data_IF_677942408692
#
_entry.id   IF_677942408692
#
_cell.length_a   1.000
_cell.length_b   1.000
_cell.length_c   1.000
_cell.angle_alpha   90.00
_cell.angle_beta   90.00
_cell.angle_gamma   90.00
#
_symmetry.space_group_name_H-M   'P 1'
#
loop_
_entity.id
_entity.type
_entity.pdbx_description
1 polymer ?
#
# COMPACT_ATOMS: atom_id res chain seq x y z
N UNK A 1 12.64 -3.99 -0.31
CA UNK A 1 13.40 -2.60 -0.20
C UNK A 1 13.61 -2.31 1.76
N UNK A 2 15.18 -1.31 1.77
CA UNK A 2 15.51 -1.10 2.91
C UNK A 2 15.70 0.48 2.66
N UNK A 3 14.67 1.38 2.82
CA UNK A 3 14.55 2.98 2.32
C UNK A 3 15.63 3.10 3.91
N UNK A 4 16.30 4.34 3.20
CA UNK A 4 16.83 5.05 4.90
C UNK A 4 16.61 6.69 4.19
N UNK A 5 17.57 7.54 5.15
CA UNK A 5 17.32 8.62 5.42
C UNK A 5 17.75 9.76 4.10
N UNK A 6 18.33 9.07 3.16
CA UNK A 6 18.60 9.84 2.22
C UNK A 6 17.46 9.13 0.83
N UNK A 7 16.79 10.63 0.18
CA UNK A 7 15.41 10.54 -0.63
C UNK A 7 16.53 10.00 -2.03
N UNK A 8 17.33 10.88 -2.08
CA UNK A 8 18.33 10.61 -3.52
C UNK A 8 18.57 9.18 -3.59
N UNK A 9 19.28 8.41 -2.36
CA UNK A 9 20.24 7.01 -2.65
C UNK A 9 18.45 6.61 -2.68
N UNK A 10 17.23 6.66 -2.07
CA UNK A 10 15.99 5.49 -2.18
C UNK A 10 15.41 6.03 -3.52
N UNK A 11 15.27 6.76 -3.75
CA UNK A 11 14.85 7.42 -5.24
C UNK A 11 15.95 6.91 -6.56
N UNK A 12 17.26 6.48 -6.51
CA UNK A 12 18.05 6.31 -7.60
C UNK A 12 17.89 4.76 -7.44
N UNK A 13 17.59 3.73 -6.09
CA UNK A 13 17.11 2.69 -5.52
C UNK A 13 15.88 2.20 -6.45
N UNK A 14 14.67 2.56 -6.58
CA UNK A 14 13.73 2.65 -6.99
C UNK A 14 13.54 2.82 -8.40
N UNK A 15 14.13 3.70 -9.23
CA UNK A 15 14.79 4.06 -10.33
C UNK A 15 15.35 2.48 -11.07
N UNK A 16 16.37 2.08 -10.31
CA UNK A 16 17.15 0.61 -10.81
C UNK A 16 16.18 -0.18 -10.98
N UNK A 17 15.05 -0.18 -9.69
CA UNK A 17 14.20 -1.39 -9.30
C UNK A 17 13.22 -1.50 -10.92
N UNK A 18 12.77 -0.36 -10.77
CA UNK A 18 11.50 0.06 -11.95
C UNK A 18 12.12 -0.09 -13.23
N UNK A 19 13.35 0.30 -14.00
CA UNK A 19 13.67 -0.26 -14.92
C UNK A 19 14.14 -1.70 -15.07
N UNK A 20 14.39 -2.71 -13.92
CA UNK A 20 14.55 -4.22 -14.13
C UNK A 20 12.75 -4.94 -14.32
N UNK A 21 12.14 -4.37 -13.36
CA UNK A 21 10.92 -4.75 -13.34
C UNK A 21 10.45 -4.75 -14.84
N UNK A 22 10.61 -3.56 -15.60
CA UNK A 22 10.08 -2.85 -16.62
C UNK A 22 10.80 -3.89 -17.79
N UNK A 23 11.66 -3.72 -18.10
CA UNK A 23 12.26 -5.23 -18.72
C UNK A 23 11.04 -6.35 -18.69
N UNK A 24 11.03 -7.02 -17.25
CA UNK A 24 10.33 -8.52 -17.23
C UNK A 24 9.10 -8.35 -17.80
N UNK A 25 8.42 -7.30 -18.61
CA UNK A 25 7.22 -7.00 -18.85
C UNK A 25 6.14 -6.23 -17.45
N UNK A 26 6.41 -5.82 -16.46
CA UNK A 26 5.36 -5.39 -15.21
C UNK A 26 4.86 -4.31 -15.90
N UNK A 27 4.03 -4.23 -15.85
CA UNK A 27 2.67 -2.95 -16.24
C UNK A 27 2.27 -2.36 -14.96
N UNK A 28 2.64 -2.66 -13.95
CA UNK A 28 2.28 -2.47 -12.70
C UNK A 28 3.89 -2.34 -11.84
N UNK A 29 4.24 -1.49 -11.11
CA UNK A 29 5.16 -1.58 -10.06
C UNK A 29 4.50 -1.01 -8.90
N UNK A 30 4.68 -1.29 -7.73
CA UNK A 30 4.22 -0.83 -6.50
C UNK A 30 5.81 -1.18 -5.58
N UNK A 31 5.80 0.66 -4.66
CA UNK A 31 6.55 0.59 -3.56
C UNK A 31 6.27 -0.10 -2.32
N UNK A 32 6.78 0.03 -1.46
CA UNK A 32 6.38 -0.40 0.21
C UNK A 32 6.12 1.20 1.17
N UNK A 33 5.51 1.18 1.69
CA UNK A 33 5.11 2.14 2.41
C UNK A 33 6.98 2.98 3.15
N UNK A 34 7.10 4.78 3.29
CA UNK A 34 8.15 4.98 3.29
C UNK A 34 9.21 4.88 2.48
N UNK A 35 8.93 4.22 1.20
CA UNK A 35 9.58 4.13 0.07
C UNK A 35 10.69 5.13 -0.54
N UNK A 36 10.44 6.45 -0.23
CA UNK A 36 11.29 7.26 -0.46
C UNK A 36 11.91 8.04 0.94
N UNK A 37 11.51 7.93 1.99
CA UNK A 37 11.94 8.55 3.43
C UNK A 37 11.40 7.47 4.37
N UNK A 38 12.90 6.97 5.17
CA UNK A 38 12.32 6.28 6.32
C UNK A 38 12.92 6.85 7.69
N UNK A 39 12.46 7.98 8.22
CA UNK A 39 13.30 8.29 9.01
C UNK A 39 11.82 9.63 10.38
N UNK A 40 12.36 10.20 10.90
CA UNK A 40 11.88 11.24 11.69
C UNK A 40 10.86 12.13 11.40
N UNK A 41 9.41 12.50 12.30
CA UNK A 41 8.74 13.46 11.35
C UNK A 41 9.13 14.49 11.02
N UNK A 42 10.37 15.26 11.61
CA UNK A 42 10.74 16.72 10.93
C UNK A 42 11.70 16.43 9.71
N UNK A 43 11.97 15.08 9.25
CA UNK A 43 12.49 15.16 7.74
C UNK A 43 11.44 14.70 6.94
N UNK A 44 10.44 14.17 7.44
CA UNK A 44 8.86 13.79 6.69
C UNK A 44 8.48 15.51 6.33
N UNK A 45 8.29 16.34 7.30
CA UNK A 45 7.86 17.72 6.82
C UNK A 45 9.05 18.38 5.71
N UNK A 46 10.64 17.98 6.09
CA UNK A 46 11.30 18.90 5.16
C UNK A 46 11.08 18.40 3.09
N UNK A 47 10.72 17.10 3.45
CA UNK A 47 10.57 16.75 1.89
C UNK A 47 9.08 16.83 1.82
N UNK A 48 8.16 16.96 2.07
CA UNK A 48 6.74 17.21 1.84
C UNK A 48 6.16 17.93 0.46
N UNK A 49 5.73 17.73 -0.28
CA UNK A 49 5.04 18.88 -1.22
C UNK A 49 3.71 18.47 -1.19
N UNK A 50 3.33 19.51 -2.24
CA UNK A 50 1.81 19.81 -2.75
C UNK A 50 1.56 18.52 -3.54
N UNK A 51 0.30 18.32 -3.17
CA UNK A 51 -0.41 17.25 -3.80
C UNK A 51 -0.13 17.52 -5.80
N UNK A 52 0.38 16.79 -6.22
CA UNK A 52 0.02 16.51 -7.82
C UNK A 52 1.49 17.73 -8.00
N UNK A 53 2.33 18.22 -7.21
CA UNK A 53 3.47 18.97 -7.35
C UNK A 53 4.49 19.06 -6.43
N UNK A 54 5.70 19.42 -7.23
CA UNK A 54 7.02 19.02 -6.70
C UNK A 54 7.95 18.50 -7.40
N UNK A 55 8.90 18.52 -7.00
CA UNK A 55 10.56 17.98 -7.57
C UNK A 55 10.57 16.39 -7.46
N UNK A 56 10.35 15.81 -6.37
CA UNK A 56 9.77 14.08 -6.17
C UNK A 56 8.95 13.86 -7.07
N UNK A 57 7.86 14.06 -7.05
CA UNK A 57 6.46 13.91 -8.02
C UNK A 57 6.79 14.16 -9.05
N UNK A 58 7.54 15.21 -9.39
CA UNK A 58 7.83 15.26 -11.15
C UNK A 58 8.79 14.00 -11.72
N UNK A 59 9.62 14.15 -11.12
CA UNK A 59 10.88 12.75 -11.16
C UNK A 59 9.92 11.44 -11.29
N UNK A 60 9.12 11.24 -10.27
CA UNK A 60 8.07 9.94 -10.76
C UNK A 60 7.78 10.02 -11.34
N UNK A 61 6.54 10.51 -11.78
CA UNK A 61 6.12 10.84 -12.83
C UNK A 61 6.41 11.11 -14.36
N UNK A 62 7.71 11.21 -14.23
CA UNK A 62 8.88 11.38 -15.43
C UNK A 62 9.38 9.83 -15.49
N UNK A 63 9.63 8.94 -14.66
CA UNK A 63 9.92 7.63 -14.93
C UNK A 63 9.08 6.88 -15.25
N UNK A 64 7.60 6.74 -14.74
CA UNK A 64 6.30 6.61 -15.26
C UNK A 64 6.03 6.26 -16.71
N UNK A 65 6.16 7.68 -17.00
CA UNK A 65 6.12 7.99 -18.44
C UNK A 65 6.85 6.92 -19.56
N UNK A 66 8.36 7.80 -19.11
CA UNK A 66 9.45 7.20 -19.82
C UNK A 66 9.58 6.04 -20.06
N UNK A 67 9.16 4.76 -18.84
CA UNK A 67 9.28 3.43 -19.02
C UNK A 67 7.77 2.97 -19.62
N UNK A 68 6.83 3.66 -19.34
CA UNK A 68 5.92 3.48 -19.99
C UNK A 68 4.94 1.86 -19.14
N UNK A 69 5.36 2.24 -18.01
CA UNK A 69 5.10 1.64 -16.61
C UNK A 69 3.82 2.63 -15.38
N UNK A 70 3.13 2.11 -15.06
CA UNK A 70 2.18 2.67 -13.76
C UNK A 70 3.09 2.47 -13.20
N UNK A 71 3.09 3.12 -11.84
CA UNK A 71 3.80 3.13 -10.74
C UNK A 71 2.66 4.00 -9.48
N UNK A 72 2.91 2.58 -8.57
CA UNK A 72 2.11 3.09 -7.35
C UNK A 72 3.57 3.21 -6.16
N UNK A 73 3.51 4.48 -5.41
CA UNK A 73 4.67 4.87 -4.56
C UNK A 73 3.56 4.80 -3.00
N UNK A 74 4.19 3.65 -2.65
CA UNK A 74 3.15 3.13 -1.75
C UNK A 74 2.70 4.07 -0.48
N UNK A 75 3.66 5.09 0.14
CA UNK A 75 3.21 6.42 0.97
C UNK A 75 4.44 7.31 -0.03
N UNK A 76 3.97 8.46 0.49
CA UNK A 76 4.64 9.71 0.19
C UNK A 76 4.25 10.75 1.21
N UNK A 77 5.17 11.43 1.94
CA UNK A 77 4.36 12.63 2.64
C UNK A 77 3.79 14.14 1.77
N UNK A 78 2.20 14.01 1.84
CA UNK A 78 1.94 15.08 1.13
C UNK A 78 1.64 16.25 2.09
N UNK A 79 1.71 17.53 1.95
CA UNK A 79 1.06 18.68 2.44
C UNK A 79 -0.52 18.29 2.98
N UNK A 80 -0.84 19.01 4.43
CA UNK A 80 -2.44 18.56 4.33
C UNK A 80 -2.47 20.00 4.80
N UNK A 81 -1.95 20.47 5.68
CA UNK A 81 -2.11 21.69 6.82
C UNK A 81 -0.66 22.53 7.06
N UNK A 82 -0.72 23.32 7.52
CA UNK A 82 0.74 24.11 7.77
C UNK A 82 1.39 23.34 9.16
N UNK A 83 0.66 22.69 9.55
CA UNK A 83 1.94 21.97 10.68
C UNK A 83 1.84 19.98 10.29
N UNK A 84 0.57 19.39 9.66
CA UNK A 84 0.70 18.18 9.37
C UNK A 84 0.34 17.90 7.65
N UNK A 85 1.28 16.23 7.66
CA UNK A 85 1.27 16.12 6.50
C UNK A 85 -0.10 14.97 6.46
N UNK A 86 -0.34 14.63 4.93
CA UNK A 86 -0.51 12.92 4.60
C UNK A 86 -0.04 12.10 4.29
N UNK A 87 0.37 10.58 4.66
CA UNK A 87 0.53 9.83 4.34
C UNK A 87 0.00 9.18 2.91
N UNK A 88 0.62 9.75 1.98
CA UNK A 88 -0.58 9.37 0.86
C UNK A 88 0.33 8.55 -0.13
N UNK A 89 -0.75 7.12 -0.54
CA UNK A 89 -0.28 6.43 -1.70
C UNK A 89 -0.61 7.24 -3.07
N UNK A 90 0.85 7.13 -3.72
CA UNK A 90 0.35 7.89 -4.88
C UNK A 90 0.40 6.55 -6.40
N UNK A 91 -0.81 7.25 -7.44
CA UNK A 91 -0.49 5.98 -8.39
C UNK A 91 -0.34 7.23 -9.59
N UNK A 92 0.63 6.57 -10.56
CA UNK A 92 0.97 7.20 -11.64
C UNK A 92 0.95 6.44 -12.75
N UNK A 93 0.00 6.58 -14.28
CA UNK A 93 0.00 6.19 -15.19
C UNK A 93 1.27 5.94 -15.89
N UNK A 94 1.07 5.18 -16.85
CA UNK A 94 1.95 4.95 -18.16
C UNK A 94 2.86 6.51 -18.99
N UNK A 95 1.62 7.30 -18.50
CA UNK A 95 1.57 8.69 -19.58
C UNK A 95 2.63 9.61 -18.47
N UNK A 96 2.60 9.31 -16.86
CA UNK A 96 3.43 9.82 -16.04
C UNK A 96 2.07 10.98 -15.07
N UNK A 97 0.59 10.68 -15.36
CA UNK A 97 -0.01 12.00 -14.85
C UNK A 97 -0.39 10.84 -13.66
N UNK A 98 -0.62 11.70 -12.39
CA UNK A 98 -1.53 11.63 -10.88
C UNK A 98 -2.47 11.50 -11.39
N UNK A 99 -2.88 9.94 -11.32
CA UNK A 99 -4.15 9.65 -11.58
C UNK A 99 -5.17 9.25 -10.48
N UNK A 100 -4.75 8.78 -9.19
CA UNK A 100 -5.23 8.33 -7.80
C UNK A 100 -4.13 9.14 -6.73
N UNK A 101 -4.81 9.07 -5.73
CA UNK A 101 -4.33 9.36 -4.67
C UNK A 101 -4.86 8.53 -3.40
N UNK A 102 -4.26 8.38 -2.32
CA UNK A 102 -5.23 7.56 -0.94
C UNK A 102 -4.18 8.30 0.14
N UNK A 103 -4.89 8.47 0.88
CA UNK A 103 -4.24 9.27 2.55
C UNK A 103 -4.83 8.18 3.25
N UNK A 104 -3.50 7.77 4.10
CA UNK A 104 -3.91 6.80 4.89
C UNK A 104 -4.74 7.10 6.19
N UNK A 105 -6.23 6.26 5.83
CA UNK A 105 -7.13 6.39 7.02
C UNK A 105 -6.47 5.84 8.60
N UNK A 106 -5.60 4.92 8.84
CA UNK A 106 -5.70 4.60 9.91
C UNK A 106 -4.22 4.68 10.15
N UNK A 107 -3.62 4.92 11.41
CA UNK A 107 -2.85 5.90 11.76
C UNK A 107 -1.81 5.25 12.60
N UNK A 108 -1.12 4.71 12.61
CA UNK A 108 -0.29 3.92 13.75
C UNK A 108 0.32 4.55 15.22
N UNK A 109 -0.43 4.46 16.04
CA UNK A 109 -0.39 5.11 17.11
C UNK A 109 -0.84 3.77 18.44
N UNK A 110 0.88 3.32 18.82
CA UNK A 110 0.46 2.00 19.58
C UNK A 110 2.07 1.90 20.04
N UNK A 111 1.88 1.21 21.60
CA UNK A 111 2.85 0.60 21.91
C UNK A 111 3.30 -0.84 21.35
N UNK A 112 4.21 -1.33 21.01
CA UNK A 112 5.11 -2.46 20.57
C UNK A 112 6.02 -2.89 21.25
N UNK A 113 6.13 -4.26 21.78
CA UNK A 113 7.49 -4.88 22.47
C UNK A 113 8.86 -4.87 21.57
N UNK A 114 9.23 -3.83 20.98
CA UNK A 114 10.39 -3.64 20.21
C UNK A 114 11.61 -3.05 21.28
N UNK A 115 12.87 -2.70 20.10
CA UNK A 115 13.49 -1.70 20.62
C UNK A 115 13.48 0.14 20.47
N UNK A 116 11.84 -0.15 19.64
CA UNK A 116 11.60 1.33 19.39
C UNK A 116 10.35 1.66 20.13
N UNK A 117 9.81 0.98 20.65
CA UNK A 117 8.53 0.88 22.05
C UNK A 117 7.13 1.49 22.02
N UNK A 118 7.50 3.10 21.72
CA UNK A 118 6.26 3.39 21.20
C UNK A 118 5.98 4.57 19.77
N UNK A 119 5.29 4.06 18.88
CA UNK A 119 4.62 5.19 17.73
C UNK A 119 3.49 5.79 17.97
N UNK A 120 3.79 7.40 17.10
CA UNK A 120 2.86 8.26 17.42
C UNK A 120 2.62 8.87 16.00
N UNK A 121 2.27 8.15 15.26
CA UNK A 121 2.34 8.90 13.50
C UNK A 121 0.84 9.78 13.75
N UNK A 122 0.29 10.16 14.30
CA UNK A 122 -0.62 11.24 14.55
C UNK A 122 -0.06 12.46 14.72
N UNK A 123 1.15 12.66 15.51
CA UNK A 123 1.99 13.40 16.10
C UNK A 123 2.37 14.33 14.70
N UNK A 124 2.87 14.02 13.56
CA UNK A 124 2.93 14.28 12.13
C UNK A 124 2.04 14.37 11.28
N UNK A 125 0.93 13.08 10.87
CA UNK A 125 -0.13 13.30 9.92
C UNK A 125 -1.34 13.39 10.31
N UNK A 126 -2.29 13.86 9.52
CA UNK A 126 -3.04 13.61 10.02
C UNK A 126 -4.20 12.28 9.04
N UNK A 127 -5.37 11.61 9.93
CA UNK A 127 -5.81 10.24 8.99
C UNK A 127 -6.66 11.07 7.56
N UNK A 128 -6.77 10.37 6.80
CA UNK A 128 -7.92 10.01 5.38
C UNK A 128 -8.89 10.25 5.60
N UNK A 129 -9.95 10.37 5.03
CA UNK A 129 -11.54 10.30 5.07
C UNK A 129 -12.00 9.30 3.98
N UNK A 130 -11.29 9.01 3.04
CA UNK A 130 -11.90 8.33 1.75
C UNK A 130 -11.29 7.34 1.40
N UNK A 131 -11.88 6.02 1.15
CA UNK A 131 -11.47 4.83 0.02
C UNK A 131 -11.14 5.03 -1.27
N UNK A 132 -10.28 4.75 -2.00
CA UNK A 132 -10.06 4.76 -3.11
C UNK A 132 -9.86 3.21 -3.91
N UNK A 133 -10.46 3.11 -5.01
CA UNK A 133 -10.36 2.07 -6.24
C UNK A 133 -10.77 2.96 -7.22
N UNK A 134 -9.18 2.41 -8.24
CA UNK A 134 -8.75 3.18 -9.51
C UNK A 134 -8.81 2.37 -10.56
N UNK A 135 -9.06 2.17 -11.80
CA UNK A 135 -8.86 1.18 -12.86
C UNK A 135 -7.23 1.71 -13.25
N UNK A 136 -7.21 0.11 -13.55
CA UNK A 136 -6.04 -0.21 -14.05
C UNK A 136 -5.62 -0.85 -15.20
N UNK A 137 -4.91 -1.48 -16.01
CA UNK A 137 -4.16 -2.14 -17.39
C UNK A 137 -4.70 -3.75 -16.55
N UNK A 138 -3.88 -3.69 -15.29
CA UNK A 138 -4.01 -5.25 -14.43
C UNK A 138 -5.51 -5.25 -13.56
N UNK A 139 -6.14 -4.37 -13.71
CA UNK A 139 -7.54 -5.03 -12.98
C UNK A 139 -7.89 -3.51 -11.91
N UNK A 140 -9.04 -3.16 -11.31
CA UNK A 140 -9.54 -2.25 -10.82
C UNK A 140 -8.13 -2.67 -9.06
N UNK A 141 -7.72 -1.45 -8.66
CA UNK A 141 -7.08 -1.35 -7.37
C UNK A 141 -7.71 -0.95 -6.33
N UNK A 142 -8.08 -1.46 -5.20
CA UNK A 142 -8.57 -0.59 -4.04
C UNK A 142 -6.73 -0.46 -3.39
N UNK A 143 -6.72 1.09 -2.75
CA UNK A 143 -5.80 1.76 -2.02
C UNK A 143 -5.80 1.11 -0.60
N UNK A 144 -4.61 1.03 -0.01
CA UNK A 144 -4.49 0.62 1.32
C UNK A 144 -3.05 1.48 1.96
N UNK A 145 -3.26 1.20 3.16
CA UNK A 145 -1.54 2.01 3.78
C UNK A 145 -1.10 0.72 5.09
N UNK A 146 -0.36 -0.08 5.53
CA UNK A 146 0.01 -0.56 6.39
C UNK A 146 -0.91 -1.00 7.03
N UNK A 147 -1.54 0.08 8.46
CA UNK A 147 -1.50 -0.22 9.52
C UNK A 147 -3.50 -0.77 9.21
N UNK A 148 -3.41 0.38 7.77
CA UNK A 148 -5.05 -0.17 7.65
C UNK A 148 -5.13 -1.83 7.53
N UNK A 149 -4.73 -2.42 7.39
CA UNK A 149 -4.69 -3.62 7.48
C UNK A 149 -5.09 -4.77 8.65
N UNK A 150 -5.01 -3.90 9.37
CA UNK A 150 -5.84 -4.17 10.81
C UNK A 150 -7.66 -4.00 10.52
N UNK A 151 -8.15 -3.39 9.49
CA UNK A 151 -9.48 -2.73 9.39
C UNK A 151 -10.17 -3.42 8.85
N UNK A 152 -10.85 -4.47 9.15
CA UNK A 152 -11.53 -5.14 7.97
C UNK A 152 -12.55 -4.61 7.28
N UNK A 153 -13.15 -3.48 7.73
CA UNK A 153 -14.56 -2.46 6.89
C UNK A 153 -13.87 -1.95 5.82
N UNK A 154 -12.64 -0.96 5.85
CA UNK A 154 -11.63 -0.61 4.63
C UNK A 154 -12.01 -1.33 3.77
N UNK A 155 -11.28 -2.53 3.70
CA UNK A 155 -11.44 -3.97 2.74
C UNK A 155 -12.75 -3.95 2.12
N UNK A 156 -14.00 -4.11 2.83
CA UNK A 156 -15.23 -4.63 2.34
C UNK A 156 -16.04 -3.37 1.86
N UNK A 157 -15.25 -2.03 1.86
CA UNK A 157 -15.80 -0.62 1.34
C UNK A 157 -15.20 -0.96 -0.51
N UNK A 158 -14.11 -0.80 -0.36
CA UNK A 158 -13.37 -1.28 -1.39
C UNK A 158 -13.80 -2.53 -2.13
N UNK A 159 -14.08 -3.79 -1.65
CA UNK A 159 -14.65 -4.74 -2.42
C UNK A 159 -15.96 -4.09 -3.20
N UNK A 160 -16.55 -3.62 -2.36
CA UNK A 160 -18.25 -2.93 -2.75
C UNK A 160 -18.02 -2.02 -3.69
N UNK A 161 -16.86 -0.98 -3.52
CA UNK A 161 -16.56 -0.08 -4.75
C UNK A 161 -15.86 -0.92 -5.86
N UNK A 162 -15.87 -2.27 -6.27
CA UNK A 162 -15.35 -3.49 -7.27
C UNK A 162 -14.01 -3.60 -7.54
N UNK A 163 -13.03 -3.69 -6.38
CA UNK A 163 -11.53 -3.62 -6.35
C UNK A 163 -11.68 -5.41 -6.78
N UNK A 164 -10.85 -5.31 -7.76
CA UNK A 164 -10.69 -6.89 -7.86
C UNK A 164 -9.34 -7.24 -7.14
N UNK A 165 -8.36 -6.80 -7.10
CA UNK A 165 -6.92 -6.19 -6.40
C UNK A 165 -6.52 -5.31 -5.08
N UNK A 166 -6.11 -5.93 -4.30
CA UNK A 166 -5.89 -4.84 -2.83
C UNK A 166 -4.53 -4.79 -2.64
N UNK A 167 -4.01 -3.06 -2.81
CA UNK A 167 -2.37 -3.13 -2.34
C UNK A 167 -2.69 -2.68 -1.03
N UNK A 168 -1.51 -3.04 -0.30
CA UNK A 168 -1.54 -3.19 1.05
C UNK A 168 0.71 -2.81 1.13
N UNK A 169 1.12 -1.58 1.17
CA UNK A 169 2.08 -1.31 1.08
C UNK A 169 2.78 -0.98 2.59
N UNK A 170 3.35 -1.80 2.49
CA UNK A 170 3.97 -1.44 4.64
C UNK A 170 5.37 -1.49 4.90
N UNK A 171 5.07 -0.88 6.26
CA UNK A 171 6.62 -0.66 6.52
C UNK A 171 6.20 -1.38 8.58
N UNK A 172 5.31 -2.59 8.39
CA UNK A 172 5.56 -3.59 9.65
C UNK A 172 6.49 -3.69 9.94
N UNK A 173 6.38 -3.66 12.09
CA UNK A 173 7.33 -4.08 12.45
C UNK A 173 7.67 -5.22 12.58
N UNK A 174 9.26 -5.36 12.71
CA UNK A 174 9.46 -6.96 12.86
C UNK A 174 8.63 -8.10 13.47
N UNK A 175 8.17 -7.00 15.19
CA UNK A 175 7.74 -7.78 16.12
C UNK A 175 6.06 -8.21 15.26
N UNK A 176 5.01 -7.43 15.25
CA UNK A 176 3.99 -7.41 14.58
C UNK A 176 4.05 -7.91 13.14
N UNK A 177 4.78 -8.05 12.31
CA UNK A 177 5.07 -8.98 11.35
C UNK A 177 5.11 -10.17 11.24
N UNK A 178 5.83 -10.79 12.00
CA UNK A 178 5.90 -12.32 12.13
C UNK A 178 4.49 -12.46 12.59
N UNK A 179 4.16 -12.20 13.73
CA UNK A 179 2.58 -12.58 14.37
C UNK A 179 1.91 -12.29 13.24
N UNK A 180 1.64 -11.58 12.56
CA UNK A 180 0.24 -11.15 12.55
C UNK A 180 0.14 -10.64 10.47
N UNK A 181 1.48 -10.34 9.80
CA UNK A 181 1.02 -9.84 8.36
C UNK A 181 0.73 -11.00 7.42
N UNK A 182 1.11 -12.28 7.37
CA UNK A 182 0.77 -13.52 6.40
C UNK A 182 -0.53 -13.75 6.68
N UNK A 183 -1.17 -13.63 8.30
CA UNK A 183 -2.20 -14.06 8.16
C UNK A 183 -3.25 -12.78 8.17
N UNK A 184 -2.98 -11.92 8.00
CA UNK A 184 -3.79 -10.63 8.05
C UNK A 184 -4.26 -10.34 6.89
N UNK A 185 -2.84 -10.67 5.37
CA UNK A 185 -3.08 -10.30 4.28
C UNK A 185 -3.80 -11.60 3.47
N UNK A 186 -3.84 -12.77 4.12
CA UNK A 186 -4.42 -13.72 3.52
C UNK A 186 -6.09 -13.70 4.23
N UNK A 187 -5.97 -13.10 5.14
CA UNK A 187 -7.80 -12.93 5.66
C UNK A 187 -8.50 -11.83 4.22
N UNK A 188 -7.72 -11.20 4.36
CA UNK A 188 -8.02 -9.92 3.25
C UNK A 188 -8.40 -10.49 1.98
N UNK A 189 -7.87 -11.15 1.17
CA UNK A 189 -7.66 -11.99 0.20
C UNK A 189 -8.76 -12.98 0.36
N UNK A 190 -9.05 -13.95 1.05
CA UNK A 190 -10.21 -14.45 1.03
C UNK A 190 -11.84 -14.22 1.56
N UNK A 191 -11.76 -12.65 2.61
CA UNK A 191 -13.00 -12.09 3.02
C UNK A 191 -13.62 -11.56 1.72
N UNK A 192 -12.34 -10.63 1.14
CA UNK A 192 -12.89 -9.56 0.08
C UNK A 192 -12.94 -10.59 -1.87
N UNK A 193 -12.55 -11.63 -1.81
CA UNK A 193 -12.23 -12.32 -3.01
C UNK A 193 -11.80 -11.45 -3.86
N UNK A 194 -10.69 -11.21 -3.59
CA UNK A 194 -9.82 -10.17 -4.66
C UNK A 194 -8.00 -10.79 -4.43
N UNK A 195 -7.14 -10.25 -5.20
CA UNK A 195 -5.95 -10.47 -4.79
C UNK A 195 -5.66 -9.25 -3.86
N UNK A 196 -4.54 -10.23 -3.49
CA UNK A 196 -3.93 -8.98 -2.34
C UNK A 196 -2.26 -9.03 -2.73
N UNK A 197 -1.67 -8.15 -2.78
CA UNK A 197 -0.41 -7.85 -3.24
C UNK A 197 0.35 -6.59 -1.89
N UNK A 198 0.90 -7.48 -0.65
CA UNK A 198 1.88 -6.72 0.27
C UNK A 198 2.91 -6.48 -0.21
N UNK A 199 3.54 -5.48 -0.07
CA UNK A 199 4.77 -4.63 -0.15
C UNK A 199 5.11 -4.59 0.95
N UNK A 200 5.99 -4.89 1.42
CA UNK A 200 6.59 -4.89 2.66
C UNK A 200 8.22 -4.02 2.85
N UNK A 201 8.41 -3.56 3.69
CA UNK A 201 9.93 -2.77 4.02
C UNK A 201 11.01 -3.85 4.85
N UNK A 202 11.72 -3.83 4.27
CA UNK A 202 12.62 -5.12 5.28
C UNK A 202 13.89 -4.85 5.75
N UNK A 203 14.41 -5.27 6.77
CA UNK A 203 15.74 -5.49 7.44
C UNK A 203 15.32 -4.31 8.28
N UNK A 204 17.18 -3.56 8.82
CA UNK A 204 17.51 -2.53 9.68
C UNK A 204 17.28 -0.83 9.01
N UNK A 205 16.38 0.16 9.12
CA UNK A 205 16.33 1.47 8.83
C UNK A 205 17.14 2.63 9.86
N UNK A 206 17.17 2.07 10.91
CA UNK A 206 17.97 2.88 12.58
C UNK A 206 18.42 1.42 13.15
N UNK A 207 19.95 2.29 14.29
CA UNK A 207 19.92 0.77 15.02
C UNK A 207 18.48 0.12 15.67
N UNK A 208 17.57 0.67 15.99
CA UNK A 208 16.39 0.71 16.96
C UNK A 208 15.02 0.07 15.93
N UNK A 209 15.07 0.30 14.65
CA UNK A 209 14.02 0.24 13.79
C UNK A 209 14.37 -0.72 12.95
N UNK A 210 13.14 -1.71 13.17
CA UNK A 210 13.38 -3.54 11.96
C UNK A 210 12.12 -3.53 11.16
N UNK A 211 12.02 -3.71 10.44
CA UNK A 211 10.84 -4.23 9.42
C UNK A 211 10.77 -5.31 8.97
N UNK A 212 9.88 -6.18 9.01
CA UNK A 212 9.62 -7.69 8.72
C UNK A 212 9.69 -7.68 7.42
N UNK A 213 9.65 -7.26 6.29
CA UNK A 213 10.06 -7.42 4.98
C UNK A 213 8.37 -8.49 4.35
N UNK A 214 8.97 -9.64 3.69
CA UNK A 214 7.91 -10.97 3.57
C UNK A 214 7.06 -10.31 2.45
N UNK A 215 7.49 -9.63 1.65
CA UNK A 215 6.36 -9.36 0.38
C UNK A 215 5.74 -9.97 0.25
N UNK A 216 4.34 -10.25 -0.44
CA UNK A 216 3.67 -11.45 -0.81
C UNK A 216 2.64 -10.88 -2.10
N UNK A 217 2.01 -12.24 -3.16
CA UNK A 217 1.25 -11.84 -3.68
C UNK A 217 0.28 -12.89 -3.48
N UNK A 218 -1.19 -12.85 -3.08
CA UNK A 218 -1.86 -13.74 -2.40
C UNK A 218 -3.28 -13.55 -3.69
N UNK A 219 -3.67 -14.98 -4.18
CA UNK A 219 -4.80 -15.17 -4.97
C UNK A 219 -6.36 -14.82 -4.13
N UNK A 220 -7.31 -15.19 -4.83
CA UNK A 220 -8.63 -14.68 -4.17
C UNK A 220 -9.21 -15.88 -3.57
N UNK A 221 -8.65 -17.09 -3.57
CA UNK A 221 -8.81 -17.98 -2.66
C UNK A 221 -7.90 -17.99 -1.31
N UNK A 222 -7.16 -17.25 -1.17
CA UNK A 222 -5.73 -17.05 -0.03
C UNK A 222 -5.18 -18.68 -0.24
N UNK A 223 -4.38 -18.28 -1.57
CA UNK A 223 -3.18 -19.31 -1.72
C UNK A 223 -1.97 -17.82 -1.59
N UNK A 224 -0.79 -17.91 -0.89
CA UNK A 224 0.49 -17.65 -1.50
C UNK A 224 0.93 -18.27 -3.08
N UNK A 225 0.84 -16.94 -3.79
CA UNK A 225 1.50 -17.08 -5.07
C UNK A 225 2.41 -17.10 -5.16
N UNK A 226 3.36 -16.11 -4.73
CA UNK A 226 5.00 -15.86 -4.33
C UNK A 226 4.70 -14.84 -2.65
N UNK A 227 6.22 -15.28 -2.66
CA UNK A 227 6.63 -14.80 -1.33
C UNK A 227 8.60 -14.31 -1.49
N UNK A 228 8.59 -12.99 -0.76
CA UNK A 228 9.81 -13.09 -0.81
C UNK A 228 10.31 -13.04 0.96
N UNK A 229 11.86 -12.90 0.90
CA UNK A 229 12.21 -12.73 2.01
C UNK A 229 12.84 -11.49 3.49
N UNK A 230 13.10 -11.69 4.53
CA UNK A 230 13.63 -10.42 5.02
C UNK A 230 14.31 -9.45 4.54
N UNK A 231 14.77 -9.83 3.07
CA UNK A 231 15.64 -9.21 2.36
C UNK A 231 15.19 -8.51 1.35
N UNK A 232 15.80 -7.14 0.78
CA UNK A 232 15.71 -6.70 -0.08
C UNK A 232 15.71 -7.27 -1.55
N UNK A 233 14.16 -7.94 -2.06
CA UNK A 233 14.16 -8.11 -3.47
C UNK A 233 13.16 -7.73 -4.24
N UNK A 234 12.68 -7.71 -5.39
CA UNK A 234 11.79 -8.15 -6.54
C UNK A 234 10.77 -9.22 -6.59
N UNK A 235 9.54 -9.08 -6.22
CA UNK A 235 8.27 -10.03 -6.52
C UNK A 235 7.90 -9.82 -8.27
N UNK A 236 7.55 -10.82 -8.67
CA UNK A 236 7.03 -10.75 -10.17
C UNK A 236 5.23 -11.68 -9.89
N UNK A 237 4.34 -11.34 -10.27
CA UNK A 237 3.48 -12.51 -10.03
C UNK A 237 2.37 -12.02 -11.70
N UNK A 238 1.68 -12.99 -12.37
CA UNK A 238 0.72 -12.82 -13.21
C UNK A 238 -0.73 -11.93 -12.28
N UNK A 239 -1.73 -11.22 -12.72
CA UNK A 239 -3.20 -11.55 -12.20
C UNK A 239 -4.20 -11.98 -13.10
N UNK A 240 -4.62 -12.84 -12.71
CA UNK A 240 -5.58 -13.51 -13.37
C UNK A 240 -7.08 -12.93 -12.79
N UNK A 241 -7.38 -11.82 -13.15
CA UNK A 241 -8.78 -11.16 -13.15
C UNK A 241 -9.94 -12.46 -12.85
N UNK A 242 -10.14 -13.43 -14.07
CA UNK A 242 -11.16 -14.56 -14.12
C UNK A 242 -10.77 -15.29 -12.86
N UNK A 243 -9.90 -15.75 -12.28
CA UNK A 243 -9.83 -16.08 -10.46
C UNK A 243 -10.90 -15.14 -9.78
N UNK A 244 -10.91 -14.13 -9.89
CA UNK A 244 -12.06 -12.99 -8.66
C UNK A 244 -13.37 -13.60 -9.48
N UNK A 245 -13.43 -13.77 -10.72
CA UNK A 245 -14.95 -14.00 -11.06
C UNK A 245 -15.47 -15.19 -10.73
N UNK A 246 -14.78 -16.03 -11.01
CA UNK A 246 -14.86 -17.68 -10.84
C UNK A 246 -15.53 -18.14 -9.33
N UNK A 247 -14.68 -17.23 -8.43
CA UNK A 247 -14.14 -17.12 -6.63
C UNK A 247 -15.80 -16.74 -6.27
N UNK A 248 -15.78 -15.47 -6.85
CA UNK A 248 -17.01 -14.80 -6.15
C UNK A 248 -18.30 -15.38 -6.57
N UNK A 249 -18.43 -16.06 -8.08
CA UNK A 249 -20.07 -16.92 -8.74
C UNK A 249 -19.69 -18.46 -7.82
N UNK A 250 -18.70 -19.20 -7.40
CA UNK A 250 -19.06 -19.95 -6.63
C UNK A 250 -19.49 -19.85 -5.17
N UNK A 251 -18.67 -18.65 -4.84
CA UNK A 251 -19.02 -18.46 -3.32
C UNK A 251 -19.67 -17.13 -3.01
N UNK A 252 -21.00 -16.64 -3.28
CA UNK A 252 -21.18 -15.16 -3.18
C UNK A 252 -21.34 -14.70 -2.06
N UNK A 253 -20.43 -14.45 -1.01
CA UNK A 253 -20.01 -14.29 -0.16
C UNK A 253 -21.17 -12.56 0.45
N UNK A 254 -20.47 -11.36 -0.54
CA UNK A 254 -21.02 -10.49 -0.59
C UNK A 254 -22.75 -10.32 -0.72
N UNK A 255 -23.33 -11.25 -1.43
CA UNK A 255 -24.72 -11.44 -1.61
C UNK A 255 -25.26 -12.09 -0.12
N UNK A 256 -24.44 -12.80 0.56
CA UNK A 256 -25.21 -13.67 2.09
C UNK A 256 -24.80 -12.39 2.66
N UNK A 257 -24.15 -11.49 2.79
CA UNK A 257 -24.28 -10.39 3.90
C UNK A 257 -25.13 -9.53 4.47
N UNK A 258 -25.91 -9.73 5.57
CA UNK A 258 -26.67 -9.59 6.06
C UNK A 258 -26.82 -7.54 6.84
N UNK A 259 -25.71 -7.72 7.64
CA UNK A 259 -25.46 -6.54 8.31
C UNK A 259 -25.00 -5.60 8.06
N UNK A 260 -24.71 -4.78 6.30
CA UNK A 260 -24.92 -3.86 5.79
C UNK A 260 -26.39 -3.22 6.14
N UNK A 261 -27.28 -3.97 5.68
CA UNK A 261 -28.73 -3.98 5.78
C UNK A 261 -29.56 -3.46 6.81
N UNK A 262 -28.99 -4.08 8.33
CA UNK A 262 -29.06 -3.02 9.37
C UNK A 262 -29.18 -2.05 9.77
N UNK A 263 -27.91 -1.31 9.17
CA UNK A 263 -27.15 -0.09 9.54
C UNK A 263 -27.69 0.88 8.83
N UNK A 264 -28.26 0.41 7.65
CA UNK A 264 -28.87 1.59 6.46
C UNK A 264 -30.34 1.49 6.54
N UNK A 265 -30.84 0.83 7.84
CA UNK A 265 -32.64 1.30 7.93
C UNK A 265 -32.57 2.03 9.51
N UNK A 266 -31.82 2.28 9.99
CA UNK A 266 -31.30 2.94 11.30
C UNK A 266 -32.04 4.59 11.12
N UNK A 267 -31.90 5.06 9.87
CA UNK A 267 -31.51 6.42 9.14
C UNK A 267 -33.13 6.76 8.50
N UNK A 268 -33.82 5.57 8.56
CA UNK A 268 -34.98 6.33 7.88
C UNK A 268 -36.11 5.74 8.58
N UNK A 269 -36.31 6.34 10.17
CA UNK A 269 -37.62 6.25 11.12
C UNK A 269 -37.57 8.02 11.27
#
# INVERSE_FOLDING_TARGET
>A
MTSGNDVSENLQFIEQQLRELTKQGCQLVVTPENSLLFDNALAYQVIAEELNSGPIQSKLAQLAKELQTWLVIGSFPIRSNATHLYSACLVFDDNGALVAHYNKMHLFDVEVEDEHGSYRESDCFSHGTQPQVIDTPVGRLGLSICYDLRFPHLYNILREQGADIILVPAAFTAVTGEAHWEILLRARAIENQAWVIGVGQCGYHSANRQTWGHSMVIDPWGKVVTQGAATPCNLVAEIELHQVEKVRKAMPVASHQKISNLINNEDKE
#
